data_IF_418490410071
#
_entry.id   IF_418490410071
#
_cell.length_a   1.000
_cell.length_b   1.000
_cell.length_c   1.000
_cell.angle_alpha   90.00
_cell.angle_beta   90.00
_cell.angle_gamma   90.00
#
_symmetry.space_group_name_H-M   'P 1'
#
loop_
_entity.id
_entity.type
_entity.pdbx_description
1 polymer ?
#
# COMPACT_ATOMS: atom_id res chain seq x y z
N UNK A 1 -5.09 16.29 -15.09
CA UNK A 1 -4.13 17.36 -14.35
C UNK A 1 -3.51 16.94 -12.93
N UNK A 2 -2.66 17.00 -13.27
CA UNK A 2 -2.13 16.77 -11.81
C UNK A 2 -1.82 18.03 -10.86
N UNK A 3 -2.11 18.02 -9.35
CA UNK A 3 -2.05 18.85 -8.80
C UNK A 3 -1.03 18.52 -7.27
N UNK A 4 -0.12 19.29 -6.92
CA UNK A 4 0.86 18.91 -5.25
C UNK A 4 -0.33 19.68 -4.48
N UNK A 5 -0.23 18.74 -3.47
CA UNK A 5 -1.04 18.80 -2.25
C UNK A 5 -1.05 18.05 -0.97
N UNK A 6 -1.15 18.62 0.05
CA UNK A 6 -0.84 18.12 1.20
C UNK A 6 -2.00 16.77 1.14
N UNK A 7 -1.87 15.56 1.86
CA UNK A 7 -2.94 14.37 2.00
C UNK A 7 -3.62 14.80 3.52
N UNK A 8 -3.13 15.22 4.20
CA UNK A 8 -4.01 15.92 5.87
C UNK A 8 -5.13 17.08 5.43
N UNK A 9 -5.26 17.75 4.37
CA UNK A 9 -5.52 18.85 4.21
C UNK A 9 -5.82 19.02 2.45
N UNK A 10 -6.61 18.42 1.75
CA UNK A 10 -6.78 18.32 0.34
C UNK A 10 -7.57 19.88 0.07
N UNK A 11 -7.04 20.43 -1.41
CA UNK A 11 -7.84 21.45 -1.71
C UNK A 11 -9.02 21.14 -2.46
N UNK A 12 -9.65 20.24 -2.44
CA UNK A 12 -11.35 19.97 -2.34
C UNK A 12 -12.26 20.23 -1.76
N UNK A 13 -13.43 20.07 -2.35
CA UNK A 13 -14.58 20.66 -1.44
C UNK A 13 -15.42 18.98 -1.12
N UNK A 14 -15.77 18.75 0.42
CA UNK A 14 -16.46 17.62 0.43
C UNK A 14 -18.08 17.09 -0.52
N UNK A 15 -17.44 15.58 -0.29
CA UNK A 15 -18.23 15.00 -1.42
C UNK A 15 -17.65 15.41 -3.06
N UNK A 16 -16.63 15.32 -3.10
CA UNK A 16 -16.14 15.57 -4.84
C UNK A 16 -16.10 14.71 -5.76
N UNK A 17 -15.16 13.56 -4.59
CA UNK A 17 -15.22 12.43 -5.61
C UNK A 17 -15.99 11.21 -5.60
N UNK A 18 -15.85 10.04 -6.71
CA UNK A 18 -16.71 9.00 -6.44
C UNK A 18 -15.46 8.01 -6.08
N UNK A 19 -14.42 7.65 -6.31
CA UNK A 19 -13.25 6.74 -5.92
C UNK A 19 -11.81 7.86 -5.74
N UNK A 20 -11.44 7.16 -4.45
CA UNK A 20 -9.86 7.63 -4.76
C UNK A 20 -9.28 6.11 -4.36
N UNK A 21 -7.95 6.69 -4.96
CA UNK A 21 -6.72 5.19 -5.21
C UNK A 21 -5.45 5.93 -4.04
N UNK A 22 -5.50 4.92 -3.26
CA UNK A 22 -4.14 4.96 -2.21
C UNK A 22 -3.16 3.69 -2.48
N UNK A 23 -2.34 3.85 -3.49
CA UNK A 23 -2.00 2.61 -4.11
C UNK A 23 0.03 2.94 -3.18
N UNK A 24 0.29 2.14 -3.12
CA UNK A 24 1.86 2.11 -2.38
C UNK A 24 2.06 3.60 -1.64
N UNK A 25 1.44 4.09 -1.19
CA UNK A 25 1.05 5.56 -0.74
C UNK A 25 0.54 5.38 0.78
N UNK A 26 0.21 4.25 1.43
CA UNK A 26 -0.50 4.52 2.89
C UNK A 26 1.67 4.29 4.09
N UNK A 27 2.49 3.54 3.41
CA UNK A 27 3.46 2.88 3.96
C UNK A 27 4.22 4.02 3.92
N UNK A 28 3.69 5.05 3.48
CA UNK A 28 4.81 6.87 3.41
C UNK A 28 4.39 7.67 4.18
N UNK A 29 3.18 7.44 5.20
CA UNK A 29 2.43 8.38 5.91
C UNK A 29 2.00 8.21 7.70
N UNK A 30 2.32 8.96 8.14
CA UNK A 30 2.68 8.81 9.81
C UNK A 30 1.27 8.62 10.39
N UNK A 31 0.25 9.68 10.13
CA UNK A 31 -0.91 9.61 10.50
C UNK A 31 -2.16 9.19 9.77
N UNK A 32 -2.01 7.68 9.71
CA UNK A 32 -3.03 7.56 8.63
C UNK A 32 -4.41 7.85 9.43
N UNK A 33 -5.28 7.32 10.44
CA UNK A 33 -6.46 7.99 10.52
C UNK A 33 -6.48 9.24 10.00
N UNK A 34 -5.92 10.50 10.13
CA UNK A 34 -6.02 11.57 9.61
C UNK A 34 -6.35 11.93 8.10
N UNK A 35 -5.14 10.92 7.25
CA UNK A 35 -5.49 10.78 5.70
C UNK A 35 -7.11 10.03 5.68
N UNK A 36 -7.37 9.07 6.17
CA UNK A 36 -8.76 8.56 6.08
C UNK A 36 -9.69 9.41 6.06
N UNK A 37 -9.45 10.40 7.24
CA UNK A 37 -10.52 11.28 7.59
C UNK A 37 -10.87 12.30 6.83
N UNK A 38 -9.78 12.40 5.85
CA UNK A 38 -9.49 13.86 4.91
C UNK A 38 -10.64 12.89 3.81
N UNK A 39 -9.40 12.02 3.37
CA UNK A 39 -10.16 11.23 2.30
C UNK A 39 -11.92 11.01 2.16
N UNK A 40 -12.39 10.74 3.78
CA UNK A 40 -13.72 10.49 3.77
C UNK A 40 -14.25 11.86 3.34
N UNK A 41 -13.86 12.52 4.58
CA UNK A 41 -14.37 14.17 4.03
C UNK A 41 -15.07 14.20 1.92
N UNK A 42 -13.39 14.18 1.35
CA UNK A 42 -13.70 14.76 -0.19
C UNK A 42 -14.64 13.34 -1.30
N UNK A 43 -14.67 12.28 -0.38
CA UNK A 43 -15.16 11.09 -0.86
C UNK A 43 -16.95 10.98 -0.88
N UNK A 44 -17.71 10.86 -1.82
CA UNK A 44 -18.97 10.73 -1.69
C UNK A 44 -19.96 9.87 -1.16
N UNK A 45 -20.48 9.84 -0.69
CA UNK A 45 -21.74 8.66 -0.18
C UNK A 45 -21.44 7.38 -1.31
N UNK A 46 -21.57 6.10 -0.57
CA UNK A 46 -21.01 5.27 -1.21
C UNK A 46 -19.99 4.81 -2.22
N UNK A 47 -18.80 6.32 -1.97
CA UNK A 47 -17.63 6.72 -2.86
C UNK A 47 -16.65 5.07 -1.91
N UNK A 48 -15.98 4.74 -2.59
CA UNK A 48 -14.96 4.12 -2.91
C UNK A 48 -13.63 4.12 -3.00
N UNK A 49 -12.76 3.47 -1.80
CA UNK A 49 -11.26 3.62 -1.96
C UNK A 49 -10.54 2.08 -2.19
N UNK A 50 -9.47 2.72 -3.39
CA UNK A 50 -8.74 1.36 -3.33
C UNK A 50 -7.49 1.85 -2.42
N UNK A 51 -6.94 0.34 -1.95
CA UNK A 51 -5.35 0.86 -1.24
C UNK A 51 -4.77 -0.68 -2.06
N UNK A 52 -3.45 -0.32 -1.75
CA UNK A 52 -2.73 -1.32 -1.51
C UNK A 52 -1.05 -0.64 -0.62
N UNK A 53 -0.66 -1.84 -0.18
CA UNK A 53 0.60 -1.61 0.96
C UNK A 53 1.07 -2.94 1.48
N UNK A 54 2.19 -2.79 2.56
CA UNK A 54 2.78 -3.40 2.91
C UNK A 54 2.14 -4.31 3.94
N UNK A 55 2.01 -5.58 4.46
CA UNK A 55 1.99 -5.90 6.00
C UNK A 55 3.27 -5.82 6.25
N UNK A 56 3.05 -5.31 7.81
CA UNK A 56 3.83 -4.92 8.94
C UNK A 56 4.50 -6.14 9.82
N UNK A 57 5.14 -6.84 9.55
CA UNK A 57 5.86 -8.05 9.80
C UNK A 57 7.58 -8.22 9.50
N UNK A 58 7.81 -9.41 10.24
CA UNK A 58 9.51 -9.79 9.83
C UNK A 58 9.64 -10.00 8.02
N UNK A 59 8.87 -11.14 7.60
CA UNK A 59 8.81 -11.64 6.25
C UNK A 59 8.78 -10.35 5.27
N UNK A 60 7.55 -9.94 5.35
CA UNK A 60 7.71 -8.25 4.63
C UNK A 60 8.45 -7.41 4.83
N UNK A 61 9.11 -6.97 6.03
CA UNK A 61 10.55 -6.41 5.95
C UNK A 61 11.46 -6.92 5.07
N UNK A 62 11.64 -8.27 5.20
CA UNK A 62 12.98 -9.00 4.64
C UNK A 62 12.57 -9.16 3.15
N UNK A 63 11.83 -9.43 3.03
CA UNK A 63 11.31 -9.29 1.42
C UNK A 63 11.39 -8.11 0.46
N UNK A 64 10.59 -6.63 1.33
CA UNK A 64 10.25 -5.28 0.51
C UNK A 64 11.19 -4.73 1.17
N UNK A 65 12.14 -4.54 2.25
CA UNK A 65 12.79 -3.80 2.65
C UNK A 65 14.50 -4.43 2.09
N UNK A 66 14.80 -5.88 3.07
CA UNK A 66 16.26 -6.33 2.89
C UNK A 66 16.56 -6.76 1.58
N UNK A 67 15.53 -7.21 0.83
CA UNK A 67 15.90 -7.88 -0.49
C UNK A 67 15.70 -6.59 -1.38
N UNK A 68 15.57 -6.05 -1.26
CA UNK A 68 15.60 -4.72 -2.46
C UNK A 68 16.83 -4.24 -2.30
N UNK A 69 16.89 -3.20 -0.83
CA UNK A 69 17.86 -3.33 -0.60
C UNK A 69 19.63 -3.75 -0.91
N UNK A 70 19.47 -4.94 -0.73
CA UNK A 70 20.70 -6.17 -0.82
C UNK A 70 20.83 -6.58 -2.25
N UNK A 71 20.15 -6.28 -3.06
CA UNK A 71 19.97 -7.03 -4.36
C UNK A 71 19.66 -6.14 -5.50
N UNK A 72 18.92 -5.15 -4.86
CA UNK A 72 18.46 -4.20 -6.14
C UNK A 72 19.43 -2.50 -6.20
N UNK A 73 20.32 -3.08 -7.31
CA UNK A 73 21.75 -1.81 -7.74
C UNK A 73 20.59 -0.10 -7.70
N UNK A 74 21.41 0.81 -6.99
CA UNK A 74 20.80 2.09 -7.10
C UNK A 74 19.28 2.39 -6.61
N UNK A 75 19.13 1.41 -5.82
CA UNK A 75 17.60 1.33 -4.41
C UNK A 75 18.09 2.40 -3.42
N UNK A 76 17.69 3.97 -3.44
CA UNK A 76 17.39 4.78 -2.44
C UNK A 76 17.77 4.30 -0.81
N UNK A 77 18.70 4.79 -0.08
CA UNK A 77 18.86 3.88 1.24
C UNK A 77 17.52 4.33 1.92
N UNK A 78 16.40 4.00 2.71
CA UNK A 78 15.53 3.87 3.77
C UNK A 78 14.05 4.50 2.13
N UNK A 79 13.87 3.71 1.78
CA UNK A 79 13.03 4.12 0.86
C UNK A 79 11.66 3.31 1.37
N UNK A 80 11.63 2.42 2.03
CA UNK A 80 10.54 1.67 2.53
C UNK A 80 11.29 1.97 4.67
N UNK A 81 10.62 2.67 5.10
CA UNK A 81 9.98 2.27 6.60
C UNK A 81 9.46 1.49 7.42
N UNK A 82 9.90 0.50 7.78
CA UNK A 82 9.12 -0.68 8.28
C UNK A 82 8.17 -0.21 9.46
N UNK A 83 7.87 0.67 10.27
CA UNK A 83 7.25 1.04 11.34
C UNK A 83 6.02 1.79 11.10
N UNK A 84 6.40 2.18 9.29
CA UNK A 84 5.35 2.89 8.84
C UNK A 84 4.38 1.88 7.97
N UNK A 85 4.49 0.39 7.48
CA UNK A 85 4.07 -0.66 7.29
C UNK A 85 2.75 -0.86 8.30
N UNK A 86 1.64 -1.17 7.74
CA UNK A 86 0.76 -1.46 8.59
C UNK A 86 0.23 -2.77 8.88
N UNK A 87 -0.59 -3.41 9.86
CA UNK A 87 -0.94 -4.55 9.63
C UNK A 87 -3.04 -4.57 9.49
N UNK A 88 -2.87 -5.63 8.38
CA UNK A 88 -4.44 -5.28 7.94
C UNK A 88 -5.50 -5.19 9.20
N UNK A 89 -5.81 -5.82 10.33
CA UNK A 89 -6.49 -5.27 11.41
C UNK A 89 -6.49 -3.92 11.73
N UNK A 90 -5.57 -3.40 11.74
CA UNK A 90 -5.28 -1.69 12.07
C UNK A 90 -5.71 -0.98 11.11
N UNK A 91 -5.21 -0.92 9.67
CA UNK A 91 -6.03 -0.55 8.75
C UNK A 91 -7.65 -0.63 8.55
N UNK A 92 -8.18 -1.93 8.78
CA UNK A 92 -9.41 -1.75 8.76
C UNK A 92 -10.13 -1.37 9.95
N UNK A 93 -9.56 -1.45 10.87
CA UNK A 93 -10.13 -0.42 12.17
C UNK A 93 -9.99 1.11 12.18
N UNK A 94 -8.93 1.88 11.26
CA UNK A 94 -8.75 2.76 10.67
C UNK A 94 -9.95 3.51 9.37
N UNK A 95 -10.42 2.40 8.90
CA UNK A 95 -11.68 2.58 8.08
C UNK A 95 -12.90 2.54 8.50
N UNK A 96 -13.32 2.09 10.04
CA UNK A 96 -14.86 1.32 10.87
C UNK A 96 -14.57 3.19 10.86
N UNK A 97 -13.91 3.63 11.59
CA UNK A 97 -13.78 4.96 12.67
C UNK A 97 -14.00 6.08 11.87
N UNK A 98 -14.26 5.95 10.36
CA UNK A 98 -14.72 7.53 9.38
C UNK A 98 -15.46 6.39 8.62
N UNK A 99 -16.54 5.91 8.96
CA UNK A 99 -17.61 5.35 8.22
C UNK A 99 -17.55 4.06 6.97
N UNK A 100 -16.37 3.68 6.72
CA UNK A 100 -15.87 2.97 5.96
C UNK A 100 -15.97 1.38 6.08
N UNK A 101 -16.82 0.57 5.34
CA UNK A 101 -17.00 -1.17 5.17
C UNK A 101 -15.81 -1.57 4.55
N UNK A 102 -15.24 -2.75 4.81
CA UNK A 102 -14.74 -3.39 3.77
C UNK A 102 -15.33 -4.01 2.97
N UNK A 103 -14.97 -4.46 1.89
CA UNK A 103 -15.71 -5.28 0.48
C UNK A 103 -14.80 -6.33 0.11
N UNK A 104 -13.97 -6.05 -0.20
CA UNK A 104 -12.72 -7.16 -0.12
C UNK A 104 -11.68 -7.25 0.16
N UNK A 105 -10.71 -7.57 0.70
CA UNK A 105 -8.69 -7.64 0.60
C UNK A 105 -8.57 -9.05 0.30
N UNK A 106 -7.28 -8.64 -0.39
CA UNK A 106 -6.50 -9.58 -1.10
C UNK A 106 -4.92 -9.39 -0.56
N UNK A 107 -4.19 -10.79 -0.78
CA UNK A 107 -3.12 -10.94 -0.58
C UNK A 107 -2.27 -10.21 -2.05
N UNK A 108 -0.82 -10.01 -1.87
CA UNK A 108 0.00 -9.30 -3.03
C UNK A 108 1.29 -9.78 -2.29
N UNK A 109 1.88 -10.75 -3.42
CA UNK A 109 3.33 -11.46 -3.31
C UNK A 109 3.86 -11.52 -4.56
N UNK A 110 5.15 -11.69 -4.22
CA UNK A 110 6.05 -11.80 -5.56
C UNK A 110 5.69 -13.14 -6.24
N UNK A 111 5.95 -13.66 -6.96
CA UNK A 111 6.08 -14.97 -7.82
C UNK A 111 7.54 -15.51 -7.57
N UNK A 112 7.29 -16.21 -6.47
CA UNK A 112 8.81 -16.58 -6.75
C UNK A 112 9.48 -17.78 -7.86
N UNK A 113 10.49 -17.60 -7.92
CA UNK A 113 11.15 -18.03 -9.27
C UNK A 113 12.81 -18.65 -8.83
N UNK A 114 13.17 -19.50 -8.80
CA UNK A 114 14.43 -19.34 -7.99
C UNK A 114 15.91 -19.27 -9.14
N UNK A 115 15.13 -19.40 -10.54
CA UNK A 115 16.21 -18.75 -11.53
C UNK A 115 15.95 -16.87 -11.42
N UNK A 116 14.97 -16.72 -11.50
CA UNK A 116 15.00 -14.80 -11.23
C UNK A 116 15.62 -14.37 -9.94
N UNK A 117 15.34 -15.21 -8.90
CA UNK A 117 16.09 -14.92 -7.71
C UNK A 117 18.10 -15.22 -7.87
N UNK A 118 18.69 -16.27 -8.91
CA UNK A 118 19.99 -16.01 -9.33
C UNK A 118 20.07 -15.10 -9.76
N UNK A 119 19.42 -14.63 -10.91
CA UNK A 119 19.74 -13.74 -11.58
C UNK A 119 19.61 -12.14 -10.69
N UNK A 120 18.63 -12.02 -9.84
CA UNK A 120 19.09 -10.84 -9.05
C UNK A 120 19.72 -10.72 -7.85
N UNK A 121 20.57 -11.40 -7.79
CA UNK A 121 21.36 -12.10 -6.71
C UNK A 121 22.77 -11.40 -7.33
N UNK A 122 22.76 -12.02 -9.21
CA UNK A 122 24.23 -11.97 -9.73
C UNK A 122 24.07 -10.27 -10.37
N UNK A 123 23.17 -10.43 -10.85
CA UNK A 123 23.21 -8.75 -11.30
C UNK A 123 22.16 -7.91 -10.60
N UNK A 124 22.09 -7.81 -10.08
CA UNK A 124 22.08 -6.72 -8.74
C UNK A 124 20.59 -6.04 -9.63
N UNK A 125 19.54 -6.49 -10.84
CA UNK A 125 18.85 -5.58 -11.55
C UNK A 125 17.20 -6.68 -11.45
N UNK A 126 16.14 -6.17 -11.19
CA UNK A 126 15.29 -6.53 -11.09
C UNK A 126 14.39 -6.55 -12.92
N UNK A 127 14.39 -7.72 -13.40
CA UNK A 127 13.97 -8.29 -14.78
C UNK A 127 12.60 -7.75 -14.79
N UNK A 128 12.23 -7.43 -16.17
CA UNK A 128 10.79 -6.74 -16.18
C UNK A 128 10.23 -8.11 -16.12
N UNK A 129 10.16 -9.45 -16.43
CA UNK A 129 9.82 -10.58 -15.88
C UNK A 129 9.34 -10.90 -14.23
N UNK A 130 9.51 -9.69 -13.41
CA UNK A 130 9.41 -9.40 -12.37
C UNK A 130 7.85 -9.23 -12.20
N UNK A 131 7.08 -10.79 -11.29
CA UNK A 131 5.42 -10.30 -11.05
C UNK A 131 5.40 -11.04 -10.13
N UNK A 132 3.91 -9.89 -9.42
CA UNK A 132 3.32 -9.90 -8.57
C UNK A 132 1.96 -11.01 -9.26
N UNK A 133 1.72 -11.81 -7.92
CA UNK A 133 0.37 -12.25 -7.99
C UNK A 133 -0.86 -12.29 -6.79
N UNK A 134 -1.73 -12.41 -7.13
CA UNK A 134 -3.18 -12.35 -6.09
C UNK A 134 -2.97 -13.44 -5.00
N UNK A 135 -3.06 -13.44 -4.06
CA UNK A 135 -2.80 -14.13 -2.90
C UNK A 135 -4.23 -14.54 -1.62
N UNK A 136 -4.11 -15.39 -1.21
CA UNK A 136 -4.94 -15.46 -0.12
C UNK A 136 -4.36 -15.10 0.91
N UNK A 137 -3.21 -15.05 1.02
CA UNK A 137 -2.07 -14.83 2.28
C UNK A 137 -1.42 -13.42 2.03
N UNK A 138 -1.88 -12.41 3.22
CA UNK A 138 -1.89 -10.97 3.12
C UNK A 138 -0.57 -10.30 3.85
N UNK A 139 0.51 -11.76 4.29
CA UNK A 139 1.47 -12.06 4.35
C UNK A 139 2.93 -10.79 4.62
N UNK A 140 2.82 -10.70 3.13
CA UNK A 140 3.83 -9.58 1.98
C UNK A 140 2.92 -8.42 2.04
N UNK A 141 2.17 -8.17 0.99
CA UNK A 141 1.66 -7.35 0.58
C UNK A 141 -0.06 -7.24 0.71
N UNK A 142 -0.90 -6.75 1.09
CA UNK A 142 -2.36 -6.53 0.87
C UNK A 142 -2.70 -5.27 0.05
N UNK A 143 -3.93 -5.77 -0.70
CA UNK A 143 -4.61 -4.74 -1.32
C UNK A 143 -6.32 -5.01 -1.33
N UNK A 144 -6.90 -3.99 -1.43
CA UNK A 144 -8.53 -4.23 -1.26
C UNK A 144 -9.14 -2.97 -1.40
N UNK A 145 -10.73 -2.79 -1.09
CA UNK A 145 -11.26 -1.57 -1.59
C UNK A 145 -12.33 -1.60 -0.05
N UNK A 146 -12.51 -0.62 0.28
CA UNK A 146 -13.33 0.00 1.01
C UNK A 146 -14.88 0.65 0.91
N UNK A 147 -15.80 0.57 0.90
CA UNK A 147 -17.02 1.82 0.55
C UNK A 147 -17.15 2.29 1.69
N UNK A 148 -17.94 4.15 1.61
CA UNK A 148 -18.10 4.60 2.27
C UNK A 148 -19.55 4.63 2.91
N UNK A 149 -20.15 4.40 3.79
CA UNK A 149 -21.48 4.47 4.32
C UNK A 149 -22.58 5.43 4.61
#
# INVERSE_FOLDING_TARGET
KYLQADAYKLPFENGQFDCICMMDFLEHIDDIPRVIKESSRVLKKNGVIFFHTFNRNFLSWLIAIKGVEWFVKETPKNLHVHHLFLKPSELIEFFNIFDFELVEMVGVRPEFSWKRLLKLILNGQINEDFKFKISQSLTIGFMGFVKKI
#
